data_IF_783825297430
#
_entry.id   IF_783825297430
#
_cell.length_a   1.000
_cell.length_b   1.000
_cell.length_c   1.000
_cell.angle_alpha   90.00
_cell.angle_beta   90.00
_cell.angle_gamma   90.00
#
_symmetry.space_group_name_H-M   'P 1'
#
loop_
_entity.id
_entity.type
_entity.pdbx_description
1 polymer ?
#
# COMPACT_ATOMS: atom_id res chain seq x y z
N UNK A 1 24.73 -0.70 2.38
CA UNK A 1 23.65 -2.22 2.74
C UNK A 1 23.39 -3.19 1.62
N UNK A 2 24.09 -3.58 0.93
CA UNK A 2 23.94 -4.53 -0.20
C UNK A 2 22.44 -5.17 -1.00
N UNK A 3 21.49 -4.97 -0.14
CA UNK A 3 19.91 -5.05 -0.37
C UNK A 3 19.31 -4.00 -0.71
N UNK A 4 19.33 -2.96 -0.42
CA UNK A 4 19.27 -1.98 -0.24
C UNK A 4 19.44 -1.00 -1.62
N UNK A 5 20.92 -1.41 -2.01
CA UNK A 5 21.78 -0.64 -3.28
C UNK A 5 21.12 -1.61 -4.86
N UNK A 6 21.01 -3.05 -4.34
CA UNK A 6 20.28 -3.43 -4.96
C UNK A 6 19.04 -2.99 -5.65
N UNK A 7 18.09 -3.60 -4.54
CA UNK A 7 16.80 -3.42 -4.90
C UNK A 7 16.74 -1.59 -5.57
N UNK A 8 17.62 -1.04 -5.54
CA UNK A 8 17.81 0.51 -6.32
C UNK A 8 17.67 0.19 -7.39
N UNK A 9 18.90 0.02 -7.78
CA UNK A 9 19.57 -0.40 -9.33
C UNK A 9 18.45 -1.06 -9.91
N UNK A 10 17.95 -2.15 -9.41
CA UNK A 10 17.07 -3.52 -10.29
C UNK A 10 15.45 -2.83 -10.11
N UNK A 11 15.28 -1.35 -9.72
CA UNK A 11 13.77 -1.29 -9.37
C UNK A 11 12.77 -1.68 -10.05
N UNK A 12 12.90 -1.42 -11.80
CA UNK A 12 11.65 -1.60 -12.36
C UNK A 12 11.57 -2.82 -12.73
N UNK A 13 12.23 -3.51 -12.57
CA UNK A 13 12.72 -5.41 -12.98
C UNK A 13 12.45 -5.97 -11.82
N UNK A 14 12.67 -5.44 -10.41
CA UNK A 14 12.11 -6.10 -9.52
C UNK A 14 10.52 -6.10 -9.04
N UNK A 15 10.14 -5.19 -9.01
CA UNK A 15 8.70 -4.52 -8.48
C UNK A 15 7.64 -4.64 -10.03
N UNK A 16 8.15 -5.18 -10.89
CA UNK A 16 7.22 -5.83 -11.86
C UNK A 16 7.08 -6.56 -12.11
N UNK A 17 8.10 -7.85 -11.33
CA UNK A 17 8.09 -9.44 -10.88
C UNK A 17 7.49 -9.91 -9.78
N UNK A 18 7.75 -8.47 -8.49
CA UNK A 18 7.09 -8.52 -7.15
C UNK A 18 5.31 -8.24 -7.35
N UNK A 19 5.04 -7.31 -8.28
CA UNK A 19 3.85 -6.85 -8.37
C UNK A 19 2.76 -8.08 -9.08
N UNK A 20 3.41 -8.80 -9.56
CA UNK A 20 2.64 -9.76 -10.13
C UNK A 20 2.03 -10.74 -9.43
N UNK A 21 3.03 -11.15 -8.43
CA UNK A 21 2.94 -11.81 -7.26
C UNK A 21 2.06 -11.46 -6.53
N UNK A 22 1.78 -10.11 -6.38
CA UNK A 22 0.43 -9.25 -5.50
C UNK A 22 -0.97 -9.89 -6.38
N UNK A 23 -0.82 -9.56 -8.16
CA UNK A 23 -1.87 -9.49 -8.35
C UNK A 23 -2.41 -10.95 -8.94
N UNK A 24 -1.83 -12.13 -9.42
CA UNK A 24 -1.73 -13.23 -9.97
C UNK A 24 -1.48 -14.50 -8.50
N UNK A 25 -1.00 -14.38 -7.51
CA UNK A 25 -0.90 -15.03 -6.46
C UNK A 25 -1.84 -15.65 -5.75
N UNK A 26 -1.89 -16.53 -5.47
CA UNK A 26 -2.56 -17.42 -4.47
C UNK A 26 -2.65 -16.71 -3.02
N UNK A 27 -3.83 -17.18 -2.09
CA UNK A 27 -4.09 -16.29 -0.80
C UNK A 27 -2.82 -16.22 -0.11
N UNK A 28 -2.10 -17.45 -0.14
CA UNK A 28 -0.83 -17.51 0.72
C UNK A 28 0.72 -16.86 0.56
N UNK A 29 0.44 -16.85 -1.11
CA UNK A 29 1.88 -15.84 -1.82
C UNK A 29 1.33 -14.14 -1.84
N UNK A 30 0.10 -13.92 -2.12
CA UNK A 30 -0.68 -12.27 -1.86
C UNK A 30 -0.13 -11.99 -0.40
N UNK A 31 -0.47 -12.91 0.71
CA UNK A 31 -0.13 -12.52 2.19
C UNK A 31 0.80 -11.99 2.34
N UNK A 32 1.87 -12.98 2.13
CA UNK A 32 3.43 -12.61 2.43
C UNK A 32 4.13 -11.79 1.42
N UNK A 33 3.77 -11.71 0.69
CA UNK A 33 4.32 -10.48 -0.55
C UNK A 33 3.91 -9.32 0.32
N UNK A 34 2.59 -9.59 0.54
CA UNK A 34 1.85 -7.79 1.23
C UNK A 34 2.95 -7.11 2.49
N UNK A 35 2.60 -8.32 3.20
CA UNK A 35 3.55 -8.38 4.75
C UNK A 35 5.05 -7.80 4.39
N UNK A 36 5.43 -8.83 3.57
CA UNK A 36 6.86 -8.52 3.29
C UNK A 36 7.55 -6.78 2.48
N UNK A 37 6.45 -7.02 1.74
CA UNK A 37 6.64 -5.61 0.77
C UNK A 37 6.41 -4.18 1.88
N UNK A 38 5.17 -4.32 2.67
CA UNK A 38 5.20 -3.57 4.02
C UNK A 38 6.41 -3.17 4.88
N UNK A 39 6.81 -3.98 5.29
CA UNK A 39 8.19 -4.30 6.57
C UNK A 39 9.24 -3.40 5.10
N UNK A 40 9.62 -4.07 4.28
CA UNK A 40 10.66 -3.35 3.33
C UNK A 40 10.16 -1.84 2.99
N UNK A 41 8.64 -0.93 2.56
CA UNK A 41 8.89 0.19 2.77
C UNK A 41 8.71 0.99 3.85
N UNK A 42 8.47 0.67 4.79
CA UNK A 42 8.37 1.24 6.29
C UNK A 42 10.04 1.33 6.42
N UNK A 43 11.06 0.21 6.13
CA UNK A 43 12.63 0.25 6.72
C UNK A 43 13.33 1.53 6.11
N UNK A 44 13.66 2.10 7.35
CA UNK A 44 14.92 3.42 7.20
C UNK A 44 15.55 3.34 6.14
N UNK A 45 16.22 2.18 5.86
CA UNK A 45 17.59 1.88 4.42
C UNK A 45 16.87 1.84 3.07
N UNK A 46 15.53 1.48 2.88
CA UNK A 46 14.71 1.69 1.89
C UNK A 46 13.83 2.50 1.14
N UNK A 47 14.38 3.91 1.87
CA UNK A 47 13.35 5.09 2.25
C UNK A 47 13.25 5.34 0.65
N UNK A 48 14.35 5.52 0.03
CA UNK A 48 15.05 5.46 -1.74
C UNK A 48 13.27 5.00 -2.44
N UNK A 49 13.69 4.06 -1.88
CA UNK A 49 12.52 2.93 -2.78
C UNK A 49 11.04 2.82 -2.76
N UNK A 50 10.96 3.13 -1.33
CA UNK A 50 10.21 3.87 -1.11
C UNK A 50 9.18 4.94 -1.31
N UNK A 51 9.68 6.08 -1.74
CA UNK A 51 9.62 7.22 -2.11
C UNK A 51 9.39 6.69 -3.41
N UNK A 52 10.08 6.22 -4.94
CA UNK A 52 9.66 5.63 -5.79
C UNK A 52 8.31 5.00 -6.28
N UNK A 53 8.51 4.07 -5.10
CA UNK A 53 7.17 2.68 -5.05
C UNK A 53 5.96 3.67 -4.87
N UNK A 54 5.79 4.36 -4.10
CA UNK A 54 4.37 4.91 -3.69
C UNK A 54 4.50 6.52 -4.85
N UNK A 55 4.94 6.60 -5.98
CA UNK A 55 5.51 7.58 -6.54
C UNK A 55 4.47 7.36 -7.97
N UNK A 56 4.47 6.26 -8.29
CA UNK A 56 4.05 4.84 -9.23
C UNK A 56 1.97 4.96 -8.99
N UNK A 57 1.29 5.29 -10.02
CA UNK A 57 0.23 5.19 -10.28
C UNK A 57 -0.54 4.24 -10.51
N UNK A 58 0.25 3.05 -11.17
CA UNK A 58 0.07 1.70 -11.48
C UNK A 58 -0.02 1.02 -10.05
N UNK A 59 0.91 1.29 -9.39
CA UNK A 59 1.35 0.59 -8.01
C UNK A 59 0.18 1.00 -6.86
N UNK A 60 0.31 2.03 -7.06
CA UNK A 60 -1.20 2.35 -6.33
C UNK A 60 -2.39 1.59 -6.32
N UNK A 61 -3.23 1.52 -7.90
CA UNK A 61 -4.31 0.88 -8.32
C UNK A 61 -4.05 -0.45 -7.67
N UNK A 62 -2.84 -1.29 -7.73
CA UNK A 62 -2.88 -2.60 -7.37
C UNK A 62 -3.59 -2.25 -6.07
N UNK A 63 -2.68 -1.76 -5.16
CA UNK A 63 -3.10 -1.32 -3.71
C UNK A 63 -4.89 -1.40 -3.76
N UNK A 64 -5.36 -0.42 -4.02
CA UNK A 64 -6.73 -0.12 -4.09
C UNK A 64 -7.61 -1.25 -4.33
N UNK A 65 -6.98 -2.42 -5.72
CA UNK A 65 -7.95 -3.44 -5.65
C UNK A 65 -7.73 -4.07 -5.18
N UNK A 66 -6.45 -4.61 -4.52
CA UNK A 66 -6.36 -5.63 -3.09
C UNK A 66 -6.95 -5.16 -1.52
N UNK A 67 -7.76 -3.94 -1.78
CA UNK A 67 -7.91 -3.34 -0.72
C UNK A 67 -10.11 -4.17 -1.12
N UNK A 68 -10.04 -4.39 -1.68
CA UNK A 68 -11.86 -4.89 -2.38
C UNK A 68 -11.20 -6.78 -2.69
N UNK A 69 -10.04 -7.07 -1.88
CA UNK A 69 -9.87 -8.56 -1.96
C UNK A 69 -10.80 -9.47 -1.08
N UNK A 70 -11.69 -10.55 -0.99
CA UNK A 70 -12.24 -11.51 -0.25
C UNK A 70 -11.68 -11.67 0.85
N UNK A 71 -9.83 -11.80 0.74
CA UNK A 71 -9.88 -11.96 2.15
C UNK A 71 -9.88 -10.93 2.79
N UNK A 72 -10.32 -10.37 4.33
CA UNK A 72 -10.29 -9.28 4.77
C UNK A 72 -8.48 -9.20 5.53
N UNK A 73 -7.62 -10.44 5.73
CA UNK A 73 -6.38 -10.30 5.82
C UNK A 73 -5.84 -9.57 4.66
N UNK A 74 -5.50 -9.75 3.57
CA UNK A 74 -5.15 -9.62 1.96
C UNK A 74 -5.25 -7.92 2.57
N UNK A 75 -6.80 -6.87 2.58
CA UNK A 75 -7.15 -6.05 2.76
C UNK A 75 -6.57 -5.43 3.65
N UNK A 76 -6.36 -5.77 4.78
CA UNK A 76 -5.71 -5.34 5.79
C UNK A 76 -3.73 -4.84 5.70
N UNK A 77 -3.57 -5.84 5.58
CA UNK A 77 -1.99 -5.89 4.40
C UNK A 77 -1.85 -5.16 3.35
N UNK A 78 -2.86 -4.58 2.84
CA UNK A 78 -2.91 -3.77 1.28
C UNK A 78 -2.89 -1.98 1.95
N UNK A 79 -3.96 -2.28 3.20
CA UNK A 79 -4.02 -0.96 3.69
C UNK A 79 -2.78 -0.44 4.40
N UNK A 80 -2.43 -0.97 4.95
CA UNK A 80 -0.83 -0.71 5.58
C UNK A 80 0.04 -0.22 4.57
N UNK A 81 0.39 -0.43 3.14
CA UNK A 81 0.74 0.18 2.10
C UNK A 81 0.22 1.25 1.77
N UNK A 82 -1.08 0.98 1.39
CA UNK A 82 -2.33 2.14 0.79
C UNK A 82 -2.14 3.69 1.81
N UNK A 83 -1.64 3.55 2.82
CA UNK A 83 -1.53 4.47 3.81
C UNK A 83 -0.33 5.30 3.59
N UNK A 84 0.49 4.64 3.49
CA UNK A 84 1.99 5.44 2.60
C UNK A 84 1.85 6.09 1.45
N UNK A 85 0.68 5.85 0.43
CA UNK A 85 0.28 6.74 -0.25
C UNK A 85 -0.49 7.74 -0.26
N UNK A 86 -1.11 7.67 0.56
CA UNK A 86 -2.38 9.02 1.38
C UNK A 86 -1.08 9.69 1.88
N UNK A 87 -0.41 9.19 3.12
CA UNK A 87 0.46 9.91 3.92
C UNK A 87 1.30 11.00 3.07
N UNK A 88 1.88 10.10 1.94
CA UNK A 88 2.84 11.26 0.69
C UNK A 88 2.71 12.59 0.48
N UNK A 89 3.67 13.58 1.37
CA UNK A 89 3.24 15.30 1.24
C UNK A 89 3.43 15.43 -0.50
N UNK A 90 4.50 14.91 -1.09
CA UNK A 90 4.93 14.98 -2.71
C UNK A 90 4.22 14.24 -3.29
N UNK A 91 3.09 14.38 -3.16
CA UNK A 91 2.13 13.18 -3.92
C UNK A 91 2.15 13.77 -5.66
N UNK A 92 2.72 12.87 -6.30
CA UNK A 92 2.19 12.71 -7.63
C UNK A 92 1.17 13.22 -8.61
N UNK A 93 0.97 13.50 -9.54
CA UNK A 93 -0.40 14.87 -9.92
C UNK A 93 -1.00 13.69 -10.58
N UNK A 94 -0.94 12.27 -10.86
CA UNK A 94 -1.25 10.89 -11.34
C UNK A 94 -1.93 10.35 -10.05
N UNK A 95 -0.98 9.92 -9.29
CA UNK A 95 -1.76 9.67 -7.95
C UNK A 95 -2.81 10.27 -7.29
N UNK A 96 -2.44 11.61 -6.88
CA UNK A 96 -3.07 12.60 -6.49
C UNK A 96 -5.34 12.51 -7.25
N UNK A 97 -4.71 12.62 -8.63
CA UNK A 97 -6.23 12.99 -9.61
C UNK A 97 -6.81 11.19 -9.16
N UNK A 98 -5.88 10.36 -9.04
CA UNK A 98 -6.67 8.44 -9.05
C UNK A 98 -7.49 8.67 -7.80
N UNK A 99 -6.77 9.05 -6.33
CA UNK A 99 -7.09 8.99 -4.85
C UNK A 99 -8.78 10.35 -5.02
N UNK A 100 -8.20 11.39 -5.35
CA UNK A 100 -9.68 12.43 -5.94
C UNK A 100 -10.49 11.66 -6.10
N UNK A 101 -10.54 11.50 -7.87
CA UNK A 101 -11.68 10.86 -8.62
C UNK A 101 -12.47 9.42 -7.74
N UNK A 102 -11.88 8.94 -7.16
CA UNK A 102 -12.12 7.65 -6.32
C UNK A 102 -12.52 7.57 -4.70
N UNK A 103 -12.17 8.98 -4.20
CA UNK A 103 -12.43 9.55 -3.00
C UNK A 103 -13.65 8.97 -2.10
N UNK A 104 -14.76 8.64 -2.47
CA UNK A 104 -16.08 8.70 -1.62
C UNK A 104 -16.38 7.30 -1.32
N UNK A 105 -15.67 6.14 -2.80
CA UNK A 105 -15.52 4.85 -2.58
C UNK A 105 -14.74 4.44 -1.91
N UNK A 106 -13.66 4.87 -1.87
CA UNK A 106 -12.34 5.13 -0.94
C UNK A 106 -12.49 5.32 0.75
N UNK A 107 -13.36 6.22 0.78
CA UNK A 107 -14.10 6.61 2.17
C UNK A 107 -14.70 5.40 2.35
N UNK A 108 -15.94 5.00 1.66
CA UNK A 108 -16.86 4.02 2.05
C UNK A 108 -16.04 2.19 2.39
N UNK A 109 -15.64 1.88 1.58
CA UNK A 109 -14.67 0.93 1.49
C UNK A 109 -13.70 0.54 3.05
N UNK A 110 -13.10 1.96 3.52
CA UNK A 110 -12.08 2.14 4.48
C UNK A 110 -12.86 2.11 5.73
N UNK A 111 -14.15 2.64 5.79
CA UNK A 111 -15.17 2.53 7.00
C UNK A 111 -15.70 1.12 7.31
N UNK A 112 -16.04 0.30 6.39
CA UNK A 112 -15.82 -1.18 6.16
C UNK A 112 -14.92 -2.23 6.59
N UNK A 113 -13.95 -1.33 6.74
CA UNK A 113 -12.73 -1.92 7.05
C UNK A 113 -12.31 -1.88 8.67
N UNK A 114 -12.25 -3.42 9.16
CA UNK A 114 -12.17 -3.60 10.77
C UNK A 114 -10.86 -4.36 11.03
N UNK A 115 -10.08 -3.85 12.26
CA UNK A 115 -8.83 -4.42 12.99
C UNK A 115 -8.93 -5.83 12.96
N UNK A 116 -7.90 -6.76 12.97
CA UNK A 116 -7.86 -8.20 13.30
C UNK A 116 -8.49 -7.99 14.56
N UNK A 117 -7.94 -7.15 15.91
CA UNK A 117 -7.99 -6.64 16.90
C UNK A 117 -8.95 -5.60 17.06
N UNK A 118 -10.26 -5.89 17.91
CA UNK A 118 -11.24 -4.29 18.08
C UNK A 118 -9.84 -3.55 18.74
N UNK A 119 -9.38 -4.03 19.37
CA UNK A 119 -8.06 -2.75 20.50
C UNK A 119 -6.75 -2.54 19.93
N UNK A 120 -6.96 -2.72 18.44
CA UNK A 120 -5.40 -2.09 17.35
C UNK A 120 -5.88 -0.38 17.61
N UNK A 121 -5.73 -0.09 18.60
CA UNK A 121 -5.36 1.48 18.83
C UNK A 121 -4.38 1.91 17.25
N UNK A 122 -3.40 1.72 16.61
CA UNK A 122 -3.03 2.28 16.04
C UNK A 122 -3.14 2.14 14.39
N UNK A 123 -3.63 1.30 14.16
CA UNK A 123 -4.41 1.07 12.82
C UNK A 123 -5.96 2.09 12.74
N UNK A 124 -6.34 2.39 14.42
CA UNK A 124 -7.52 2.67 14.37
C UNK A 124 -7.05 4.45 14.01
N UNK A 125 -6.15 4.78 14.83
CA UNK A 125 -5.23 6.48 14.04
C UNK A 125 -4.66 6.07 13.42
N UNK A 126 -3.88 5.26 12.50
CA UNK A 126 -3.93 5.20 10.93
C UNK A 126 -4.98 5.42 10.00
N UNK A 127 -6.14 4.95 10.16
CA UNK A 127 -7.34 4.84 9.57
C UNK A 127 -7.97 6.07 9.32
N UNK A 128 -8.36 6.47 10.80
CA UNK A 128 -8.68 8.41 11.21
C UNK A 128 -7.98 9.14 10.50
N UNK A 129 -6.46 8.84 10.10
CA UNK A 129 -5.15 9.58 9.36
C UNK A 129 -5.64 9.59 7.94
N UNK A 130 -5.63 8.84 7.01
CA UNK A 130 -6.45 8.52 5.94
C UNK A 130 -7.33 8.96 5.61
N UNK A 131 -8.57 8.91 6.82
CA UNK A 131 -9.90 9.55 6.07
C UNK A 131 -9.84 10.81 6.00
N UNK A 132 -9.26 11.65 6.93
CA UNK A 132 -9.44 13.19 7.11
C UNK A 132 -8.12 13.41 6.01
N UNK A 133 -7.35 12.94 5.70
CA UNK A 133 -6.29 13.16 3.78
C UNK A 133 -6.99 12.77 2.89
N UNK A 134 -8.43 12.42 2.66
CA UNK A 134 -9.23 11.92 1.69
C UNK A 134 -10.20 12.76 1.32
N UNK A 135 -10.71 13.27 2.63
CA UNK A 135 -11.33 14.37 2.89
C UNK A 135 -10.48 15.71 2.16
#
# INVERSE_FOLDING_TARGET
DTSAEFLQANFREFFTSYNSLLQEGDYVTKRQALKLLSDLLLGRKFMRIMMLYIGDDSYLQIHMNLLRDDSKTIQLEAFHIFKIFVANPNRPPRVHTILFKNKERLITLLHELTPHRPEDKQFLEDMKTVLNKLE
#
